data_IF_646089079030
#
_entry.id   IF_646089079030
#
_cell.length_a   1.000
_cell.length_b   1.000
_cell.length_c   1.000
_cell.angle_alpha   90.00
_cell.angle_beta   90.00
_cell.angle_gamma   90.00
#
_symmetry.space_group_name_H-M   'P 1'
#
loop_
_entity.id
_entity.type
_entity.pdbx_description
1 polymer ?
#
# COMPACT_ATOMS: atom_id res chain seq x y z
N UNK A 1 3.16 -14.13 -15.08
CA UNK A 1 4.81 -14.73 -14.20
C UNK A 1 3.93 -14.72 -12.89
N UNK A 2 4.58 -15.68 -11.89
CA UNK A 2 3.60 -15.57 -10.68
C UNK A 2 4.59 -15.22 -9.35
N UNK A 3 4.03 -14.50 -9.02
CA UNK A 3 4.31 -13.76 -7.51
C UNK A 3 3.52 -14.32 -6.16
N UNK A 4 4.07 -13.67 -5.38
CA UNK A 4 3.32 -13.76 -4.23
C UNK A 4 3.29 -11.91 -3.67
N UNK A 5 2.42 -11.86 -2.94
CA UNK A 5 2.27 -10.32 -2.39
C UNK A 5 2.63 -10.23 -1.31
N UNK A 6 2.93 -9.25 -1.01
CA UNK A 6 3.34 -8.85 0.78
C UNK A 6 2.83 -7.37 0.86
N UNK A 7 1.66 -7.05 2.03
CA UNK A 7 1.06 -5.56 2.01
C UNK A 7 1.59 -5.02 3.22
N UNK A 8 2.60 -4.64 3.31
CA UNK A 8 2.57 -3.86 5.03
C UNK A 8 1.44 -2.64 5.48
N UNK A 9 0.89 -3.23 6.40
CA UNK A 9 -0.40 -2.85 7.16
C UNK A 9 -0.20 -2.13 8.54
N UNK A 10 0.65 -2.70 9.09
CA UNK A 10 1.23 -2.56 10.04
C UNK A 10 1.44 -1.48 11.27
N UNK A 11 2.35 -0.26 10.47
CA UNK A 11 2.87 0.86 10.87
C UNK A 11 1.64 1.51 11.90
N UNK A 12 2.52 2.36 13.26
CA UNK A 12 1.55 3.27 13.77
C UNK A 12 2.01 4.68 13.27
N UNK A 13 0.88 5.70 12.43
CA UNK A 13 1.11 6.71 12.26
C UNK A 13 0.45 7.85 13.35
N UNK A 14 1.37 8.11 14.21
CA UNK A 14 0.94 9.68 14.99
C UNK A 14 0.67 11.22 13.88
N UNK A 15 0.75 11.04 12.61
CA UNK A 15 0.28 12.47 11.79
C UNK A 15 -0.89 12.13 11.49
N UNK A 16 -1.62 11.35 11.86
CA UNK A 16 -2.81 10.90 11.42
C UNK A 16 -4.10 11.66 12.30
N UNK A 17 -3.26 11.57 13.75
CA UNK A 17 -3.81 11.96 14.83
C UNK A 17 -4.39 11.10 15.69
N UNK A 18 -6.45 11.59 15.90
CA UNK A 18 -7.14 11.45 16.57
C UNK A 18 -8.04 10.36 15.45
N UNK A 19 -7.61 9.98 13.88
CA UNK A 19 -8.67 9.75 12.91
C UNK A 19 -8.05 8.07 12.86
N UNK A 20 -6.59 8.10 13.89
CA UNK A 20 -6.17 6.67 13.54
C UNK A 20 -5.75 5.58 14.97
N UNK A 21 -6.53 6.83 15.96
CA UNK A 21 -6.57 6.24 17.39
C UNK A 21 -6.85 4.80 17.85
N UNK A 22 -8.64 4.81 16.83
CA UNK A 22 -8.66 3.32 16.92
C UNK A 22 -8.97 2.34 15.64
N UNK A 23 -8.17 2.81 15.02
CA UNK A 23 -7.95 2.73 13.18
C UNK A 23 -6.43 3.08 12.60
N UNK A 24 -5.99 1.56 11.97
CA UNK A 24 -5.16 1.66 11.34
C UNK A 24 -5.45 2.55 9.68
N UNK A 25 -4.15 3.13 9.54
CA UNK A 25 -4.23 3.95 8.20
C UNK A 25 -4.76 2.86 7.42
N UNK A 26 -4.41 1.67 6.71
CA UNK A 26 -4.47 1.02 6.19
C UNK A 26 -6.42 0.76 5.86
N UNK A 27 -6.99 0.84 7.23
CA UNK A 27 -8.20 0.84 6.85
C UNK A 27 -9.17 2.44 6.78
N UNK A 28 -8.28 3.26 6.42
CA UNK A 28 -9.05 4.48 6.19
C UNK A 28 -9.90 4.90 5.33
N UNK A 29 -10.94 5.35 5.45
CA UNK A 29 -12.24 4.81 4.29
C UNK A 29 -11.55 6.11 3.43
N UNK A 30 -12.10 5.66 1.92
CA UNK A 30 -11.52 6.50 0.77
C UNK A 30 -13.12 6.84 0.01
N UNK A 31 -13.21 7.99 -0.92
CA UNK A 31 -14.14 8.03 -1.59
C UNK A 31 -15.25 7.50 -1.17
N UNK A 32 -15.92 7.71 0.11
CA UNK A 32 -17.34 7.32 0.26
C UNK A 32 -17.18 6.08 1.05
N UNK A 33 -16.58 4.85 0.48
CA UNK A 33 -16.90 3.53 0.44
C UNK A 33 -16.23 2.36 0.47
N UNK A 34 -15.01 3.08 -0.04
CA UNK A 34 -13.64 2.38 -0.09
C UNK A 34 -13.12 2.45 0.75
N UNK A 35 -11.65 1.25 1.55
CA UNK A 35 -10.54 1.93 1.98
C UNK A 35 -9.73 2.10 1.60
N UNK A 36 -8.21 2.58 1.80
CA UNK A 36 -6.72 2.73 1.39
C UNK A 36 -6.15 0.96 0.95
N UNK A 37 -6.58 0.16 1.70
CA UNK A 37 -5.95 -1.06 1.73
C UNK A 37 -6.33 -1.71 0.24
N UNK A 38 -7.98 -1.33 0.26
CA UNK A 38 -8.84 -2.18 -1.47
C UNK A 38 -7.72 -1.87 -2.90
N UNK A 39 -7.35 -0.92 -2.52
CA UNK A 39 -6.46 0.48 -3.89
C UNK A 39 -5.35 -1.41 -4.18
N UNK A 40 -4.53 -1.85 -3.04
CA UNK A 40 -3.61 -2.34 -3.47
C UNK A 40 -3.95 -3.94 -3.50
N UNK A 41 -4.51 -4.44 -2.53
CA UNK A 41 -5.14 -5.77 -3.13
C UNK A 41 -6.15 -5.71 -4.23
N UNK A 42 -6.89 -4.98 -4.81
CA UNK A 42 -7.21 -5.25 -6.34
C UNK A 42 -6.23 -5.05 -7.32
N UNK A 43 -5.12 -4.09 -7.31
CA UNK A 43 -3.75 -4.03 -7.69
C UNK A 43 -3.47 -5.77 -7.71
N UNK A 44 -2.66 -6.19 -6.66
CA UNK A 44 -2.19 -7.86 -6.53
C UNK A 44 -3.44 -8.57 -7.67
N UNK A 45 -4.80 -8.53 -7.75
CA UNK A 45 -5.84 -9.35 -8.17
C UNK A 45 -5.59 -9.12 -9.66
N UNK A 46 -6.02 -8.03 -9.74
CA UNK A 46 -5.48 -7.43 -11.08
C UNK A 46 -4.07 -8.00 -11.82
N UNK A 47 -3.19 -8.04 -11.33
CA UNK A 47 -1.90 -8.50 -11.70
C UNK A 47 -1.69 -10.00 -11.50
N UNK A 48 -2.70 -10.94 -10.95
CA UNK A 48 -3.05 -12.20 -11.14
C UNK A 48 -2.18 -12.64 -10.23
N UNK A 49 -1.86 -11.56 -9.21
CA UNK A 49 -0.59 -12.38 -7.59
C UNK A 49 -2.22 -12.79 -6.87
N UNK A 50 -2.26 -13.95 -6.91
CA UNK A 50 -3.40 -14.62 -5.96
C UNK A 50 -3.12 -15.00 -4.48
N UNK A 51 -1.98 -14.92 -4.08
CA UNK A 51 -1.55 -15.43 -2.78
C UNK A 51 -0.80 -14.20 -2.31
N UNK A 52 -1.36 -13.62 -1.07
CA UNK A 52 -1.06 -12.01 -0.82
C UNK A 52 -1.55 -12.36 0.63
N UNK A 53 -0.12 -11.84 1.29
CA UNK A 53 0.26 -11.68 3.17
C UNK A 53 -0.06 -10.38 3.30
N UNK A 54 -1.09 -9.65 4.20
CA UNK A 54 -1.14 -8.54 4.87
C UNK A 54 -0.69 -8.54 6.21
N UNK A 55 0.28 -8.06 6.48
CA UNK A 55 1.27 -7.58 7.74
C UNK A 55 0.39 -6.45 8.51
N UNK A 56 0.15 -6.87 9.62
CA UNK A 56 -0.83 -5.82 10.69
C UNK A 56 -0.33 -5.89 11.86
N UNK A 57 -0.62 -4.87 12.41
CA UNK A 57 0.02 -4.44 14.00
C UNK A 57 -1.22 -3.59 14.90
N UNK A 58 -0.96 -2.46 14.58
CA UNK A 58 -1.28 -1.49 15.21
C UNK A 58 -3.18 -0.96 14.70
N UNK A 59 -3.92 -0.59 16.05
CA UNK A 59 -5.29 -0.79 15.42
C UNK A 59 -5.81 -1.84 14.23
N UNK A 60 -5.26 -2.79 14.37
CA UNK A 60 -5.54 -4.07 13.21
C UNK A 60 -7.14 -4.38 13.47
N UNK A 61 -7.90 -3.85 14.18
CA UNK A 61 -9.29 -4.54 14.63
C UNK A 61 -10.52 -3.96 13.37
N UNK A 62 -10.49 -3.13 13.08
CA UNK A 62 -11.40 -2.48 11.64
C UNK A 62 -10.64 -3.11 10.82
N UNK A 63 -9.27 -3.05 10.24
CA UNK A 63 -8.96 -3.64 9.31
C UNK A 63 -9.65 -5.00 9.25
N UNK A 64 -8.98 -5.86 10.08
CA UNK A 64 -9.07 -7.37 9.91
C UNK A 64 -10.92 -7.60 10.21
N UNK A 65 -11.64 -7.04 10.44
CA UNK A 65 -12.76 -7.18 10.31
C UNK A 65 -13.54 -6.93 8.78
N UNK A 66 -12.42 -6.01 8.01
CA UNK A 66 -12.90 -5.74 6.27
C UNK A 66 -12.17 -6.91 5.95
N UNK A 67 -11.22 -7.36 6.44
CA UNK A 67 -10.49 -8.49 5.36
C UNK A 67 -10.64 -9.90 5.92
N UNK A 68 -11.97 -9.81 6.62
CA UNK A 68 -12.24 -10.82 6.84
C UNK A 68 -12.74 -12.09 6.12
N UNK A 69 -13.12 -11.50 5.13
CA UNK A 69 -13.56 -12.67 3.49
C UNK A 69 -12.71 -12.08 2.35
N UNK A 70 -11.87 -12.87 2.06
CA UNK A 70 -11.30 -12.71 0.89
C UNK A 70 -12.29 -12.87 -0.65
N UNK A 71 -12.79 -13.34 -0.97
CA UNK A 71 -13.82 -12.79 -1.71
C UNK A 71 -14.04 -12.11 -2.62
N UNK A 72 -14.22 -10.74 -1.88
CA UNK A 72 -14.06 -9.33 -2.51
C UNK A 72 -13.09 -8.79 -3.39
N UNK A 73 -12.06 -9.46 -2.92
CA UNK A 73 -10.89 -8.89 -4.14
C UNK A 73 -10.45 -10.60 -4.48
N UNK A 74 -11.46 -11.20 -4.55
CA UNK A 74 -11.15 -12.88 -5.46
C UNK A 74 -9.56 -13.76 -5.40
N UNK A 75 -9.27 -13.14 -3.99
CA UNK A 75 -8.74 -14.54 -3.38
C UNK A 75 -9.39 -15.68 -3.23
N UNK A 76 -10.15 -16.62 -2.52
CA UNK A 76 -11.28 -17.07 -2.25
C UNK A 76 -10.66 -18.59 -3.56
N UNK A 77 -9.81 -18.73 -4.02
CA UNK A 77 -9.12 -19.71 -5.13
C UNK A 77 -8.45 -20.72 -3.91
N UNK A 78 -8.81 -22.35 -4.84
CA UNK A 78 -8.20 -23.77 -4.42
C UNK A 78 -6.64 -23.24 -4.17
N UNK A 79 -6.17 -22.38 -5.21
CA UNK A 79 -4.97 -22.30 -4.70
C UNK A 79 -4.20 -20.83 -4.52
N UNK A 80 -3.82 -20.46 -3.50
CA UNK A 80 -3.50 -19.04 -3.47
C UNK A 80 -4.60 -18.40 -1.76
N UNK A 81 -4.60 -17.06 -1.81
CA UNK A 81 -5.72 -16.66 -0.68
C UNK A 81 -4.95 -15.75 -0.53
N UNK A 82 -6.20 -14.77 0.98
CA UNK A 82 -5.60 -13.54 1.33
C UNK A 82 -4.99 -14.46 3.02
N UNK A 83 -3.83 -13.84 3.71
CA UNK A 83 -3.44 -14.23 5.01
C UNK A 83 -3.22 -13.01 5.39
N UNK A 84 -3.77 -12.70 6.51
CA UNK A 84 -3.85 -11.60 7.48
C UNK A 84 -2.67 -12.16 8.86
N UNK A 85 -1.68 -11.37 8.46
CA UNK A 85 -1.13 -11.75 9.82
C UNK A 85 -0.85 -11.14 11.18
N UNK A 86 -0.58 -10.96 12.28
CA UNK A 86 -0.44 -10.50 13.16
C UNK A 86 0.86 -10.68 13.97
N UNK A 87 1.50 -9.63 15.08
CA UNK A 87 2.42 -10.37 16.03
C UNK A 87 1.64 -11.66 16.79
N UNK A 88 2.44 -12.35 16.91
CA UNK A 88 2.51 -13.88 17.63
C UNK A 88 3.38 -13.80 18.72
N UNK A 89 2.78 -14.23 20.22
CA UNK A 89 3.87 -14.43 21.03
C UNK A 89 4.12 -16.43 20.94
N UNK A 90 5.69 -16.66 20.65
CA UNK A 90 6.23 -17.71 20.34
C UNK A 90 7.21 -18.03 21.29
N UNK A 91 7.26 -19.10 22.05
CA UNK A 91 8.56 -19.39 22.79
C UNK A 91 9.96 -18.77 22.27
N UNK A 92 9.90 -18.24 21.17
CA UNK A 92 11.01 -17.73 20.85
C UNK A 92 11.20 -16.38 20.32
N UNK A 93 9.65 -15.89 20.78
CA UNK A 93 9.11 -14.22 20.23
C UNK A 93 8.26 -13.67 20.79
N UNK A 94 8.38 -13.00 22.14
CA UNK A 94 7.70 -12.16 22.87
C UNK A 94 7.10 -10.71 22.33
N UNK A 95 7.62 -10.45 21.00
CA UNK A 95 7.82 -8.83 20.51
C UNK A 95 6.75 -8.50 19.40
N UNK A 96 6.06 -7.60 19.57
CA UNK A 96 5.55 -6.88 18.44
C UNK A 96 6.68 -6.79 17.26
N UNK A 97 6.40 -6.66 16.05
CA UNK A 97 6.71 -6.03 14.89
C UNK A 97 7.85 -4.57 15.34
N UNK A 98 9.29 -5.33 15.16
CA UNK A 98 9.92 -4.24 15.56
C UNK A 98 10.09 -2.96 14.63
N UNK A 99 10.06 -3.80 13.09
CA UNK A 99 9.90 -2.51 11.85
C UNK A 99 9.18 -3.44 10.64
N UNK A 100 9.55 -2.87 9.52
CA UNK A 100 9.28 -3.47 8.94
C UNK A 100 9.94 -4.78 7.71
N UNK A 101 10.94 -5.26 8.11
CA UNK A 101 12.09 -5.94 8.03
C UNK A 101 11.45 -7.36 8.90
N UNK A 102 11.52 -6.87 10.12
CA UNK A 102 11.29 -7.81 11.49
C UNK A 102 9.41 -8.32 11.46
N UNK A 103 8.53 -7.84 10.67
CA UNK A 103 7.35 -7.82 9.99
C UNK A 103 7.58 -9.11 9.26
N UNK A 104 8.30 -9.04 8.23
CA UNK A 104 8.26 -10.15 7.39
C UNK A 104 9.36 -11.64 7.69
N UNK A 105 10.08 -10.91 8.61
CA UNK A 105 11.29 -11.89 9.37
C UNK A 105 9.78 -12.89 10.21
N UNK A 106 9.45 -12.17 11.05
CA UNK A 106 8.21 -13.22 11.80
C UNK A 106 7.17 -14.21 11.45
N UNK A 107 7.32 -13.33 10.06
CA UNK A 107 6.24 -14.35 9.10
C UNK A 107 7.01 -15.10 7.83
N UNK A 108 8.34 -15.49 8.12
CA UNK A 108 8.96 -16.31 7.01
C UNK A 108 8.30 -17.25 6.46
N UNK A 109 8.02 -18.41 7.09
CA UNK A 109 7.07 -19.42 7.00
C UNK A 109 6.27 -18.91 5.86
N UNK A 110 5.70 -18.41 5.59
CA UNK A 110 4.46 -17.96 4.35
C UNK A 110 5.78 -17.55 2.85
N UNK A 111 6.88 -16.92 3.13
CA UNK A 111 7.71 -17.23 1.97
C UNK A 111 8.07 -18.36 1.89
N UNK A 112 9.04 -18.86 2.63
CA UNK A 112 9.31 -20.75 2.91
C UNK A 112 8.51 -21.60 1.90
N UNK A 113 7.32 -21.27 2.47
CA UNK A 113 5.95 -22.56 1.71
C UNK A 113 5.36 -21.58 0.54
N UNK A 114 6.06 -20.75 0.23
CA UNK A 114 5.35 -20.15 -0.99
C UNK A 114 6.40 -20.64 -2.37
N UNK A 115 5.84 -21.02 -3.65
CA UNK A 115 6.94 -21.44 -4.59
C UNK A 115 6.54 -20.25 -5.85
N UNK A 116 6.58 -19.22 -5.83
CA UNK A 116 6.25 -18.54 -6.54
C UNK A 116 7.69 -17.60 -6.67
N UNK A 117 8.65 -17.26 -7.58
CA UNK A 117 10.13 -17.14 -8.00
C UNK A 117 10.05 -15.45 -7.31
N UNK A 118 9.01 -14.76 -7.07
CA UNK A 118 8.72 -13.26 -7.31
C UNK A 118 8.02 -12.85 -5.93
N UNK A 119 8.66 -11.52 -5.30
CA UNK A 119 7.64 -11.08 -4.08
C UNK A 119 7.59 -10.01 -4.39
N UNK A 120 6.35 -9.39 -4.66
CA UNK A 120 5.70 -7.72 -4.54
C UNK A 120 5.53 -7.38 -3.18
N UNK A 121 5.99 -6.04 -2.57
CA UNK A 121 6.28 -5.71 -1.62
C UNK A 121 5.51 -4.63 -2.19
N UNK A 122 4.15 -4.01 -1.19
CA UNK A 122 3.13 -3.10 -1.37
C UNK A 122 3.16 -2.39 0.05
N UNK A 123 2.88 -1.13 -0.12
CA UNK A 123 1.79 -0.60 1.44
C UNK A 123 0.72 -0.41 1.34
N UNK A 124 0.08 -0.49 2.57
CA UNK A 124 -1.42 -0.55 2.67
C UNK A 124 -1.92 1.11 2.69
N UNK A 125 -1.13 2.08 2.70
CA UNK A 125 -1.82 3.49 3.48
C UNK A 125 -1.59 4.04 1.38
N UNK A 126 -1.23 3.85 0.86
CA UNK A 126 -2.10 4.45 -0.52
C UNK A 126 -2.73 3.92 -1.41
N UNK A 127 -3.30 5.49 -2.18
CA UNK A 127 -3.96 5.23 -3.12
C UNK A 127 -3.70 5.37 -4.56
N UNK A 128 -3.63 4.04 -5.46
CA UNK A 128 -3.28 4.39 -6.88
C UNK A 128 -4.16 2.92 -7.30
N UNK A 129 -3.50 2.73 -9.08
CA UNK A 129 -3.93 1.98 -9.55
C UNK A 129 -2.54 1.59 -10.97
N UNK A 130 -2.19 0.23 -10.52
CA UNK A 130 -1.18 -0.35 -11.15
C UNK A 130 -1.23 -1.67 -11.55
N UNK A 131 -0.47 -2.09 -12.91
CA UNK A 131 -0.73 -3.56 -13.28
C UNK A 131 0.74 -3.62 -12.48
N UNK A 132 1.13 -4.54 -11.45
CA UNK A 132 2.02 -5.23 -11.19
C UNK A 132 2.83 -6.49 -12.25
N UNK A 133 2.61 -6.83 -13.11
CA UNK A 133 2.84 -7.81 -14.17
C UNK A 133 3.84 -6.71 -15.13
N UNK A 134 3.50 -5.26 -15.12
CA UNK A 134 4.67 -4.35 -15.81
C UNK A 134 5.72 -4.00 -15.03
N UNK A 135 5.68 -4.29 -13.77
CA UNK A 135 7.07 -4.02 -13.19
C UNK A 135 7.47 -5.32 -12.58
N UNK A 136 7.16 -6.30 -13.01
CA UNK A 136 7.27 -7.71 -13.38
C UNK A 136 8.39 -8.25 -14.11
N UNK A 137 7.49 -7.44 -15.33
CA UNK A 137 8.07 -7.51 -16.28
C UNK A 137 9.66 -6.97 -16.91
N UNK A 138 9.51 -5.41 -15.90
CA UNK A 138 10.75 -4.91 -16.20
C UNK A 138 12.09 -5.49 -15.49
N UNK A 139 11.33 -5.51 -14.68
CA UNK A 139 12.31 -6.62 -13.34
C UNK A 139 13.17 -7.57 -13.70
N UNK A 140 12.54 -8.32 -14.35
CA UNK A 140 13.36 -9.38 -15.57
C UNK A 140 13.90 -8.73 -16.26
N UNK A 141 13.95 -8.16 -16.92
CA UNK A 141 14.54 -7.91 -18.12
C UNK A 141 15.64 -6.89 -17.50
N UNK A 142 15.64 -6.06 -16.98
CA UNK A 142 16.94 -5.30 -15.99
C UNK A 142 17.20 -6.30 -15.09
N UNK A 143 17.13 -7.83 -15.41
CA UNK A 143 18.23 -8.62 -14.36
C UNK A 143 18.70 -8.17 -12.98
N UNK A 144 17.52 -7.47 -12.93
CA UNK A 144 17.85 -6.89 -11.65
C UNK A 144 17.17 -7.81 -10.23
N UNK A 145 18.06 -7.47 -8.54
CA UNK A 145 17.72 -7.56 -7.69
C UNK A 145 16.95 -7.42 -6.92
N UNK A 146 16.62 -5.77 -7.25
CA UNK A 146 15.18 -5.43 -6.61
C UNK A 146 14.92 -4.40 -7.36
N UNK A 147 13.47 -4.67 -7.86
CA UNK A 147 13.05 -3.13 -8.26
C UNK A 147 12.44 -2.30 -7.46
N UNK A 148 12.35 -0.61 -7.60
CA UNK A 148 11.85 -0.16 -6.42
C UNK A 148 10.25 1.00 -7.28
N UNK A 149 9.59 0.85 -6.84
CA UNK A 149 8.54 1.75 -7.89
C UNK A 149 8.22 3.22 -7.30
N UNK A 150 9.28 4.19 -8.49
CA UNK A 150 9.06 5.91 -7.77
C UNK A 150 8.27 6.07 -8.43
N UNK A 151 8.13 7.54 -7.66
CA UNK A 151 7.19 9.14 -8.68
C UNK A 151 8.07 10.30 -8.26
N UNK A 152 7.79 10.85 -9.46
CA UNK A 152 8.62 11.83 -9.49
C UNK A 152 7.58 13.06 -8.78
N UNK A 153 7.17 13.89 -7.80
CA UNK A 153 6.22 14.82 -7.18
C UNK A 153 6.65 16.18 -7.43
N UNK A 154 6.04 16.59 -7.74
CA UNK A 154 5.83 18.21 -7.57
C UNK A 154 6.92 18.91 -6.74
N UNK A 155 7.63 20.07 -7.46
CA UNK A 155 8.82 20.74 -6.61
C UNK A 155 8.40 20.87 -5.54
N UNK A 156 7.09 21.61 -5.54
CA UNK A 156 6.31 22.23 -3.77
C UNK A 156 5.67 21.25 -2.97
N UNK A 157 5.67 20.25 -3.61
CA UNK A 157 5.35 18.72 -2.72
C UNK A 157 6.14 18.72 -1.68
N UNK A 158 5.80 18.21 -0.46
CA UNK A 158 6.81 18.00 1.11
C UNK A 158 6.94 16.78 0.76
N UNK A 159 8.23 15.86 0.21
CA UNK A 159 8.98 14.59 0.31
C UNK A 159 9.55 14.24 1.16
N UNK A 160 9.98 15.20 2.17
CA UNK A 160 10.68 14.76 3.69
C UNK A 160 10.43 13.71 4.40
N UNK A 161 8.63 13.33 4.24
CA UNK A 161 8.49 11.73 4.85
C UNK A 161 8.40 10.66 3.90
N UNK A 162 9.26 10.62 2.69
CA UNK A 162 9.30 9.31 1.92
C UNK A 162 10.90 9.36 1.92
N UNK A 163 11.14 8.21 0.96
CA UNK A 163 12.43 7.52 0.74
C UNK A 163 12.64 8.19 -0.25
N UNK A 164 13.87 9.09 -0.79
CA UNK A 164 14.30 9.74 -2.19
C UNK A 164 15.67 9.31 -2.87
N UNK A 165 15.40 9.50 -3.81
CA UNK A 165 15.90 8.37 -5.28
C UNK A 165 16.61 9.21 -5.87
N UNK A 166 17.90 9.02 -6.49
CA UNK A 166 18.47 9.25 -7.73
C UNK A 166 19.16 8.12 -8.29
N UNK A 167 18.38 8.36 -9.65
CA UNK A 167 18.93 7.01 -10.20
C UNK A 167 19.57 7.78 -11.77
N UNK A 168 20.34 6.58 -12.49
CA UNK A 168 21.41 7.22 -13.77
C UNK A 168 20.56 7.01 -15.12
N UNK A 169 20.75 6.95 -16.46
CA UNK A 169 20.37 7.25 -17.51
C UNK A 169 19.81 6.01 -17.94
N UNK A 170 20.36 4.86 -17.21
CA UNK A 170 20.12 3.39 -17.26
C UNK A 170 18.47 2.96 -15.85
N UNK A 171 18.36 4.03 -15.45
CA UNK A 171 17.34 3.78 -14.37
C UNK A 171 17.77 3.40 -12.86
N UNK A 172 19.42 2.89 -12.72
CA UNK A 172 19.80 2.20 -11.59
C UNK A 172 19.80 3.02 -10.79
N UNK A 173 19.17 2.63 -9.28
CA UNK A 173 19.41 3.75 -8.11
C UNK A 173 20.82 3.82 -7.63
N UNK A 174 21.66 5.21 -8.00
CA UNK A 174 22.67 5.49 -7.39
C UNK A 174 22.83 6.21 -5.96
N UNK A 175 21.71 7.35 -5.37
CA UNK A 175 21.41 7.43 -4.15
C UNK A 175 20.16 6.94 -3.91
N UNK A 176 19.71 6.57 -2.70
CA UNK A 176 18.29 6.18 -1.81
C UNK A 176 18.76 6.60 -0.26
N UNK A 177 17.97 7.50 0.31
CA UNK A 177 18.08 8.12 1.72
C UNK A 177 15.73 7.95 1.90
N UNK A 178 16.20 7.79 3.09
CA UNK A 178 15.19 7.23 4.11
C UNK A 178 14.60 8.44 4.87
N UNK A 179 14.09 9.10 4.22
CA UNK A 179 13.46 10.28 5.19
C UNK A 179 14.42 11.66 5.44
N UNK A 180 15.07 12.09 4.43
CA UNK A 180 16.00 12.93 4.60
C UNK A 180 15.50 14.16 5.36
N UNK A 181 16.36 14.68 6.06
CA UNK A 181 15.96 15.76 6.25
C UNK A 181 15.94 16.94 5.38
N UNK A 182 16.61 16.97 4.62
CA UNK A 182 17.26 17.73 3.68
C UNK A 182 17.19 17.03 2.25
N UNK A 183 15.79 17.48 1.34
CA UNK A 183 15.69 16.35 -0.02
C UNK A 183 16.59 17.21 -0.70
N UNK A 184 17.12 16.40 -1.82
CA UNK A 184 18.05 16.45 -2.60
C UNK A 184 17.57 16.07 -4.21
N UNK A 185 16.20 15.25 -4.02
CA UNK A 185 15.34 14.95 -5.42
C UNK A 185 14.13 15.02 -5.32
N UNK A 186 13.13 15.26 -6.02
CA UNK A 186 12.01 15.14 -6.05
C UNK A 186 10.92 13.45 -6.40
N UNK A 187 12.24 12.49 -6.76
CA UNK A 187 11.79 11.32 -6.84
C UNK A 187 11.68 10.37 -5.60
N UNK A 188 10.41 10.00 -5.52
CA UNK A 188 10.15 9.14 -4.49
C UNK A 188 10.23 8.05 -4.42
N UNK A 189 10.51 6.88 -3.54
CA UNK A 189 9.77 5.39 -3.19
C UNK A 189 8.86 5.71 -2.94
N UNK A 190 7.77 4.63 -4.03
CA UNK A 190 6.17 4.55 -3.36
C UNK A 190 5.99 3.89 -2.20
N UNK A 191 6.90 2.91 -1.60
CA UNK A 191 6.69 1.76 -0.83
C UNK A 191 5.97 0.51 -1.69
N UNK A 192 7.02 0.34 -2.98
CA UNK A 192 6.19 -0.73 -3.71
C UNK A 192 7.34 -1.17 -4.44
N UNK A 193 7.79 -2.41 -3.89
CA UNK A 193 9.18 -3.49 -4.30
C UNK A 193 8.86 -3.95 -5.46
N UNK A 194 9.96 -4.83 -6.24
CA UNK A 194 9.82 -6.36 -6.40
C UNK A 194 10.88 -6.48 -6.46
N UNK A 195 11.16 -7.83 -5.74
CA UNK A 195 12.41 -8.64 -5.63
C UNK A 195 12.09 -10.17 -5.62
N UNK A 196 13.51 -11.01 -6.22
CA UNK A 196 13.40 -12.17 -6.18
C UNK A 196 13.04 -13.43 -4.34
N UNK A 197 11.93 -14.24 -4.65
CA UNK A 197 11.44 -14.40 -3.31
C UNK A 197 12.89 -15.01 -2.15
N UNK A 198 13.94 -15.91 -3.41
CA UNK A 198 14.92 -15.99 -2.46
C UNK A 198 15.99 -15.21 -1.71
N UNK A 199 16.41 -14.37 -3.25
CA UNK A 199 16.96 -12.88 -1.95
C UNK A 199 15.91 -12.74 -1.19
N UNK A 200 14.82 -11.95 -1.14
CA UNK A 200 14.46 -11.54 -0.23
C UNK A 200 14.78 -12.22 1.35
N UNK A 201 14.34 -14.12 1.35
CA UNK A 201 14.60 -14.55 2.42
C UNK A 201 15.97 -14.24 2.87
N UNK A 202 17.26 -14.49 2.18
CA UNK A 202 18.47 -14.63 2.84
C UNK A 202 19.05 -13.17 3.42
N UNK A 203 18.29 -11.90 2.08
CA UNK A 203 18.76 -10.18 3.25
C UNK A 203 17.70 -10.30 4.39
N UNK A 204 16.65 -11.00 4.58
CA UNK A 204 15.57 -10.42 5.70
C UNK A 204 16.31 -11.35 6.89
N UNK A 205 17.03 -12.55 6.97
CA UNK A 205 17.53 -14.06 7.67
C UNK A 205 18.59 -12.75 8.11
N UNK A 206 19.69 -12.63 7.37
CA UNK A 206 20.63 -11.98 7.37
C UNK A 206 20.36 -10.31 8.47
N UNK A 207 19.38 -9.96 7.86
CA UNK A 207 18.75 -8.62 8.60
C UNK A 207 18.85 -9.21 10.13
N UNK A 208 18.01 -10.17 10.49
CA UNK A 208 17.62 -10.38 11.46
C UNK A 208 18.69 -11.18 12.70
N UNK A 209 19.70 -11.71 12.21
CA UNK A 209 20.92 -12.09 13.02
C UNK A 209 21.79 -10.95 13.11
N UNK A 210 21.53 -9.89 12.65
CA UNK A 210 22.40 -8.50 13.05
C UNK A 210 21.08 -7.20 13.65
N UNK A 211 20.01 -8.24 14.35
CA UNK A 211 19.38 -7.14 14.99
C UNK A 211 18.86 -5.92 14.24
N UNK A 212 18.68 -5.95 13.04
CA UNK A 212 18.22 -4.75 11.90
C UNK A 212 16.79 -5.23 11.60
N UNK A 213 16.03 -4.09 11.84
CA UNK A 213 14.29 -4.19 11.51
C UNK A 213 13.75 -3.58 10.79
N UNK A 214 14.41 -2.32 10.19
CA UNK A 214 13.20 -1.57 8.89
C UNK A 214 14.04 -2.34 8.13
N UNK A 215 12.96 -2.31 6.79
CA UNK A 215 13.26 -3.03 5.34
C UNK A 215 14.35 -1.94 4.22
N UNK A 216 13.89 -0.37 4.12
CA UNK A 216 14.16 -0.02 3.76
C UNK A 216 16.09 0.25 4.02
N UNK A 217 15.89 0.93 5.60
CA UNK A 217 17.29 1.42 6.04
C UNK A 217 18.22 -0.11 5.83
N UNK A 218 17.69 -0.88 6.35
CA UNK A 218 18.40 -2.36 6.40
C UNK A 218 18.83 -3.45 5.76
N UNK A 219 17.96 -3.10 4.89
CA UNK A 219 18.37 -4.19 3.14
C UNK A 219 18.11 -3.13 2.37
N UNK A 220 17.52 -2.34 2.26
CA UNK A 220 17.43 -1.68 0.51
C UNK A 220 18.13 -0.36 0.46
N UNK A 221 18.91 0.20 0.83
CA UNK A 221 19.75 1.13 1.63
C UNK A 221 21.14 0.44 1.41
N UNK A 222 21.60 -0.33 2.50
CA UNK A 222 22.32 -1.05 3.23
C UNK A 222 23.25 -1.71 1.75
N UNK A 223 22.20 -2.04 1.30
CA UNK A 223 22.92 -3.06 -0.12
C UNK A 223 22.84 -2.60 -1.00
N UNK A 224 22.32 -1.42 -1.30
CA UNK A 224 22.32 -0.68 -2.72
C UNK A 224 23.64 -0.55 -3.39
N UNK A 225 24.66 -0.60 -3.14
CA UNK A 225 26.22 -0.99 -4.00
C UNK A 225 26.32 -2.12 -4.18
N UNK A 226 25.98 -3.51 -3.68
CA UNK A 226 26.29 -4.81 -3.93
C UNK A 226 25.46 -5.20 -4.34
N UNK A 227 23.79 -4.98 -4.86
CA UNK A 227 22.88 -5.11 -5.13
C UNK A 227 22.43 -4.32 -6.96
N UNK A 228 21.92 -5.02 -7.19
CA UNK A 228 21.36 -4.15 -8.58
C UNK A 228 19.72 -4.17 -8.43
N UNK A 229 19.69 -2.70 -8.03
CA UNK A 229 18.86 -1.65 -7.63
C UNK A 229 18.14 -0.95 -8.51
N UNK A 230 17.24 -1.34 -9.42
CA UNK A 230 16.74 -0.37 -10.01
C UNK A 230 15.42 0.18 -10.22
N UNK A 231 15.15 1.47 -10.27
CA UNK A 231 13.97 2.65 -10.08
C UNK A 231 12.95 2.45 -11.41
N UNK A 232 11.56 1.97 -11.31
CA UNK A 232 10.55 2.07 -11.80
C UNK A 232 9.60 3.22 -12.17
N UNK A 233 9.65 4.18 -12.85
CA UNK A 233 9.15 5.14 -12.93
C UNK A 233 7.42 5.19 -12.76
N UNK A 234 6.71 5.84 -12.27
CA UNK A 234 4.99 5.55 -12.55
C UNK A 234 4.76 7.36 -12.71
N UNK A 235 3.61 7.58 -14.03
CA UNK A 235 3.55 8.88 -14.06
C UNK A 235 1.72 9.25 -13.69
N UNK A 236 0.84 8.22 -13.39
CA UNK A 236 0.22 7.51 -13.19
C UNK A 236 -0.59 8.10 -11.54
N UNK A 237 -1.32 8.26 -11.55
CA UNK A 237 -2.22 8.95 -9.85
C UNK A 237 -1.43 7.88 -8.82
N UNK A 238 -0.93 8.59 -7.75
CA UNK A 238 -0.77 8.03 -6.26
C UNK A 238 -0.86 8.88 -5.13
N UNK A 239 -1.08 8.72 -4.33
CA UNK A 239 -1.26 9.07 -3.54
C UNK A 239 -1.29 8.30 -2.21
N UNK A 240 -0.23 8.63 -0.89
CA UNK A 240 -0.26 8.34 -0.05
C UNK A 240 -0.82 9.14 1.05
N UNK A 241 -1.84 8.54 1.94
CA UNK A 241 -2.83 9.20 2.91
C UNK A 241 -2.08 9.38 4.43
N UNK A 242 -0.68 9.11 4.54
CA UNK A 242 -0.62 8.64 6.09
C UNK A 242 -0.24 10.31 6.63
N UNK A 243 -0.81 11.08 6.63
CA UNK A 243 -1.36 12.57 6.97
C UNK A 243 -2.74 13.45 6.73
N UNK A 244 -3.06 13.41 7.93
CA UNK A 244 -4.45 14.29 7.75
C UNK A 244 -4.62 15.06 6.66
N UNK A 245 -3.21 16.36 5.96
CA UNK A 245 -3.38 17.21 5.03
C UNK A 245 -3.83 16.02 3.79
N UNK A 246 -2.65 15.28 3.90
CA UNK A 246 -2.71 14.19 2.61
C UNK A 246 -4.22 12.97 2.30
N UNK A 247 -4.49 13.10 3.65
CA UNK A 247 -5.82 12.11 3.75
C UNK A 247 -7.33 13.05 2.91
N UNK A 248 -7.34 14.42 3.45
CA UNK A 248 -7.91 15.11 2.83
C UNK A 248 -8.20 15.41 1.72
N UNK A 249 -6.85 15.94 0.97
CA UNK A 249 -6.74 16.17 -0.01
C UNK A 249 -7.34 14.76 -1.22
N UNK A 250 -6.43 13.80 -0.94
CA UNK A 250 -6.75 12.24 -1.60
C UNK A 250 -8.47 11.91 -1.66
N UNK A 251 -9.12 12.60 -0.73
CA UNK A 251 -10.47 12.12 -0.39
C UNK A 251 -10.96 13.37 -1.66
N UNK A 252 -10.76 14.47 -1.53
CA UNK A 252 -11.29 16.04 -1.83
C UNK A 252 -10.73 15.27 -3.51
N UNK A 253 -9.76 14.82 -4.64
CA UNK A 253 -9.41 14.54 -5.39
C UNK A 253 -10.38 13.58 -6.40
N UNK A 254 -11.07 12.56 -5.40
CA UNK A 254 -11.87 12.06 -5.68
C UNK A 254 -13.56 12.90 -6.53
N UNK A 255 -13.80 13.88 -5.93
CA UNK A 255 -15.08 14.88 -6.35
C UNK A 255 -14.73 15.34 -8.16
N UNK A 256 -13.21 15.47 -8.68
CA UNK A 256 -12.81 15.58 -9.74
C UNK A 256 -12.98 14.58 -10.71
N UNK A 257 -13.68 14.73 -12.03
CA UNK A 257 -14.18 13.72 -12.80
C UNK A 257 -13.25 12.95 -13.31
N UNK A 258 -11.93 13.48 -13.67
CA UNK A 258 -10.93 12.59 -14.16
C UNK A 258 -10.38 11.61 -13.35
N UNK A 259 -10.11 12.24 -11.96
CA UNK A 259 -9.69 10.96 -10.93
C UNK A 259 -10.81 10.20 -10.18
N UNK A 260 -12.08 10.16 -10.57
CA UNK A 260 -13.29 9.61 -10.31
C UNK A 260 -13.21 8.47 -12.01
N UNK A 261 -13.18 9.08 -13.05
CA UNK A 261 -12.93 8.19 -13.94
C UNK A 261 -12.19 7.20 -13.97
N UNK A 262 -10.29 7.67 -14.21
CA UNK A 262 -9.84 6.94 -13.49
C UNK A 262 -10.07 5.48 -12.94
N UNK A 263 -10.11 5.79 -11.70
CA UNK A 263 -9.90 4.53 -10.33
C UNK A 263 -11.43 3.81 -10.83
N UNK A 264 -13.06 4.71 -11.66
CA UNK A 264 -13.76 3.71 -11.48
C UNK A 264 -14.50 3.40 -12.69
N UNK A 265 -14.56 3.91 -13.96
CA UNK A 265 -15.03 3.87 -15.21
C UNK A 265 -13.93 3.09 -15.99
N UNK A 266 -12.51 2.80 -15.35
CA UNK A 266 -11.80 2.21 -16.67
C UNK A 266 -11.00 1.01 -16.09
N UNK A 267 -10.67 0.17 -16.75
CA UNK A 267 -10.15 -1.06 -16.21
C UNK A 267 -8.48 -0.96 -15.87
N UNK A 268 -8.35 -1.73 -15.10
CA UNK A 268 -9.07 -2.73 -14.10
C UNK A 268 -9.64 -2.01 -13.18
N UNK A 269 -11.28 -2.73 -12.63
CA UNK A 269 -11.59 -2.35 -11.77
C UNK A 269 -11.09 -2.17 -10.16
N UNK A 270 -11.49 -1.24 -9.21
CA UNK A 270 -10.92 -1.38 -7.52
C UNK A 270 -12.16 -2.24 -7.03
N UNK A 271 -11.80 -3.06 -6.14
CA UNK A 271 -12.57 -3.80 -5.75
C UNK A 271 -12.96 -3.35 -4.11
N UNK A 272 -13.50 -3.67 -3.56
CA UNK A 272 -13.85 -3.07 -1.93
C UNK A 272 -14.83 -4.31 -1.53
N UNK A 273 -14.81 -4.47 -0.17
CA UNK A 273 -15.98 -5.22 0.45
C UNK A 273 -17.12 -4.35 0.57
N UNK A 274 -18.52 -4.80 -0.01
CA UNK A 274 -19.63 -4.81 0.02
C UNK A 274 -20.12 -4.59 1.13
N UNK A 275 -20.91 -3.67 1.29
CA UNK A 275 -21.65 -3.36 3.05
C UNK A 275 -23.29 -3.08 2.02
N UNK A 276 -24.14 -4.47 2.82
CA UNK A 276 -25.46 -4.48 2.61
C UNK A 276 -26.31 -2.79 3.12
N UNK A 277 -25.87 -2.09 3.17
CA UNK A 277 -26.40 -0.55 3.41
C UNK A 277 -27.75 -0.38 2.21
N UNK A 278 -28.86 0.22 3.06
CA UNK A 278 -29.85 1.20 2.36
C UNK A 278 -29.10 2.43 1.73
N UNK A 279 -29.42 2.88 0.32
CA UNK A 279 -29.17 3.58 -0.71
C UNK A 279 -29.11 4.83 0.02
N UNK A 280 -28.28 6.00 -0.08
CA UNK A 280 -28.41 7.42 0.37
C UNK A 280 -29.98 8.13 0.11
N UNK A 281 -30.40 8.30 1.25
CA UNK A 281 -31.59 9.13 1.40
C UNK A 281 -31.32 10.58 1.48
N UNK A 282 -32.31 11.19 0.82
CA UNK A 282 -32.42 12.65 0.45
C UNK A 282 -34.02 13.22 0.88
N UNK A 283 -34.30 13.96 2.30
CA UNK A 283 -35.37 14.32 2.88
C UNK A 283 -35.83 15.45 1.68
N UNK A 284 -36.75 15.89 2.14
CA UNK A 284 -37.68 17.18 1.03
C UNK A 284 -36.81 18.88 1.54
N UNK A 285 -36.59 19.07 0.81
CA UNK A 285 -35.26 20.27 0.90
C UNK A 285 -34.36 20.23 0.70
N UNK A 286 -33.45 18.27 1.01
CA UNK A 286 -31.92 18.71 0.66
C UNK A 286 -31.46 19.18 -0.36
N UNK A 287 -30.26 19.90 -0.46
CA UNK A 287 -29.59 19.91 -1.57
C UNK A 287 -27.91 19.48 -1.35
N UNK A 288 -28.00 18.85 -2.63
CA UNK A 288 -26.37 18.22 -3.00
C UNK A 288 -25.73 18.28 -4.00
N UNK A 289 -24.73 19.25 -3.86
CA UNK A 289 -23.99 19.89 -5.46
C UNK A 289 -22.61 19.16 -5.08
N UNK A 290 -21.92 18.63 -5.66
CA UNK A 290 -20.56 18.55 -6.15
C UNK A 290 -19.94 17.70 -5.23
N UNK A 291 -20.77 16.43 -4.86
CA UNK A 291 -20.15 15.62 -3.64
C UNK A 291 -20.52 14.31 -4.25
N UNK A 292 -19.67 13.64 -2.68
CA UNK A 292 -19.69 11.86 -2.74
C UNK A 292 -20.58 11.87 -1.47
N UNK A 293 -21.89 10.84 -1.52
CA UNK A 293 -22.27 10.12 -0.36
C UNK A 293 -22.70 8.98 -0.37
N UNK A 294 -21.79 8.53 0.83
CA UNK A 294 -21.45 6.97 1.06
C UNK A 294 -23.26 6.39 1.22
N UNK A 295 -23.15 5.05 1.04
CA UNK A 295 -24.67 4.28 1.14
C UNK A 295 -24.90 4.45 2.67
N UNK A 296 -26.14 4.46 2.72
CA UNK A 296 -26.65 4.47 4.30
C UNK A 296 -26.53 5.74 4.77
N UNK A 297 -26.72 7.14 4.39
CA UNK A 297 -26.15 8.61 4.93
C UNK A 297 -27.82 8.77 4.78
N UNK A 298 -27.78 9.54 5.84
CA UNK A 298 -29.25 10.45 5.75
C UNK A 298 -29.30 12.16 5.31
N UNK A 299 -29.83 12.44 4.55
CA UNK A 299 -29.05 14.16 4.30
C UNK A 299 -30.30 15.11 4.64
N UNK A 300 -30.29 15.90 5.07
CA UNK A 300 -31.55 16.58 5.52
C UNK A 300 -31.17 18.14 5.37
N UNK A 301 -30.29 18.68 4.96
CA UNK A 301 -29.71 19.87 4.62
C UNK A 301 -28.73 19.84 3.23
N UNK A 302 -28.12 20.75 3.42
CA UNK A 302 -27.30 21.49 1.91
C UNK A 302 -25.80 20.63 2.26
N UNK A 303 -25.02 20.05 1.62
CA UNK A 303 -23.86 19.42 1.31
C UNK A 303 -23.43 20.02 0.01
N UNK A 304 -21.96 20.40 0.17
CA UNK A 304 -21.27 21.10 -1.03
C UNK A 304 -20.21 20.51 -1.39
N UNK A 305 -19.56 20.42 -1.98
CA UNK A 305 -17.84 19.97 -2.24
C UNK A 305 -17.76 18.96 -1.02
N UNK A 306 -18.43 17.99 -0.78
CA UNK A 306 -17.99 16.87 0.05
C UNK A 306 -18.03 15.34 -0.08
N UNK A 307 -16.89 14.59 0.78
CA UNK A 307 -17.12 13.44 0.86
C UNK A 307 -17.77 13.23 2.35
N UNK A 308 -19.19 12.22 2.16
CA UNK A 308 -19.63 11.86 3.36
C UNK A 308 -19.81 10.27 3.24
N UNK A 309 -19.20 9.82 4.18
CA UNK A 309 -18.93 8.40 4.32
C UNK A 309 -19.99 7.70 5.33
N UNK A 310 -20.11 6.59 4.93
CA UNK A 310 -21.36 5.89 6.23
C UNK A 310 -20.66 5.39 7.25
#
# INVERSE_FOLDING_TARGET
MRAVGIILAGGNNNRMKELTHKRAVAAMPIAGSYRSIDFALSNMTNSHIQKVAVLTQYNARSLNEHLNSSKWWNFGRKQGGLYVFTPTITNDNGYWYRGTADAIYQNMDFLKKSHEPYVVIASGDAVYKMDYSKVLQYHIDKKADVTVVCKEMDPSDDVSRFGTIRMDDDMRITEFEEKPMVTKSNMISTGIYVIRRRLLIDLIEHAAEEERFDFVNDVLIRYKNLKKIYGYKIDHYWSNIATVDAYYKTNMDFLKPEVRNYFFKQDPEIYSKVSDLPPAKYNPGASVKNSLVGSGSIINGTVENSVIFK
#
